data_IF_535710942701
#
_entry.id   IF_535710942701
#
_cell.length_a   1.000
_cell.length_b   1.000
_cell.length_c   1.000
_cell.angle_alpha   90.00
_cell.angle_beta   90.00
_cell.angle_gamma   90.00
#
_symmetry.space_group_name_H-M   'P 1'
#
loop_
_entity.id
_entity.type
_entity.pdbx_description
1 polymer ?
#
# COMPACT_ATOMS: atom_id res chain seq x y z
N UNK A 1 23.60 73.03 -1.05
CA UNK A 1 23.86 72.37 -0.28
C UNK A 1 22.69 71.61 0.05
N UNK A 2 22.57 70.72 0.58
CA UNK A 2 21.46 69.58 0.40
C UNK A 2 20.85 68.75 -0.80
N UNK A 3 21.46 67.57 -0.91
CA UNK A 3 20.90 66.20 -1.27
C UNK A 3 19.34 65.81 -1.26
N UNK A 4 18.46 65.49 -1.59
CA UNK A 4 17.67 63.85 -1.47
C UNK A 4 17.02 63.47 -2.61
N UNK A 5 17.29 63.17 -3.61
CA UNK A 5 16.83 61.33 -3.58
C UNK A 5 15.97 60.76 -4.62
N UNK A 6 16.24 60.30 -5.14
CA UNK A 6 15.80 58.99 -6.02
C UNK A 6 14.24 58.31 -4.76
N UNK A 7 12.93 58.63 -5.27
CA UNK A 7 11.87 57.50 -5.42
C UNK A 7 11.33 56.26 -6.31
N UNK A 8 12.14 55.83 -7.34
CA UNK A 8 11.83 54.95 -8.03
C UNK A 8 10.53 54.40 -7.11
N UNK A 9 9.61 54.22 -7.70
CA UNK A 9 8.40 53.51 -7.46
C UNK A 9 8.38 52.30 -7.99
N UNK A 10 8.94 51.00 -7.10
CA UNK A 10 8.84 49.78 -7.72
C UNK A 10 7.38 49.39 -7.26
N UNK A 11 7.04 49.11 -8.29
CA UNK A 11 6.06 47.94 -8.92
C UNK A 11 6.41 46.78 -8.05
N UNK A 12 6.27 46.23 -6.79
CA UNK A 12 6.62 44.96 -6.41
C UNK A 12 5.63 44.05 -6.92
N UNK A 13 5.37 43.30 -8.11
CA UNK A 13 4.85 42.64 -8.11
C UNK A 13 4.45 41.55 -7.17
N UNK A 14 3.09 41.12 -6.50
CA UNK A 14 2.84 40.44 -5.63
C UNK A 14 2.75 38.98 -6.62
N UNK A 15 3.71 38.44 -6.48
CA UNK A 15 3.51 36.54 -6.85
C UNK A 15 2.70 36.07 -5.68
N UNK A 16 1.26 35.89 -5.73
CA UNK A 16 0.53 35.54 -5.06
C UNK A 16 0.26 34.55 -5.52
N UNK A 17 0.45 33.47 -4.88
CA UNK A 17 -0.31 31.79 -5.68
C UNK A 17 -1.66 32.24 -5.13
N UNK A 18 -2.54 32.00 -6.63
CA UNK A 18 -3.71 32.61 -6.42
C UNK A 18 -3.96 31.32 -5.90
N UNK A 19 -5.07 31.20 -5.04
CA UNK A 19 -5.91 30.70 -3.66
C UNK A 19 -7.21 30.47 -4.90
N UNK A 20 -7.63 28.87 -5.00
CA UNK A 20 -8.90 29.12 -5.46
C UNK A 20 -10.67 28.68 -4.78
N UNK A 21 -9.91 29.30 -3.12
CA UNK A 21 -10.74 29.35 -2.59
C UNK A 21 -10.52 29.48 -0.92
N UNK A 22 -11.21 29.78 0.17
CA UNK A 22 -10.95 29.60 1.38
C UNK A 22 -11.40 28.13 2.33
N UNK A 23 -10.92 27.23 2.90
CA UNK A 23 -11.35 26.41 3.57
C UNK A 23 -11.62 26.68 4.92
N UNK A 24 -12.95 25.83 5.42
CA UNK A 24 -13.06 25.92 7.28
C UNK A 24 -12.30 24.44 7.19
N UNK A 25 -11.80 24.37 8.58
CA UNK A 25 -11.33 22.94 8.84
C UNK A 25 -12.62 22.30 9.66
N UNK A 26 -12.90 21.43 8.79
CA UNK A 26 -13.95 20.87 10.18
C UNK A 26 -13.46 19.51 10.71
N UNK A 27 -12.39 19.00 10.05
CA UNK A 27 -11.35 17.59 10.97
C UNK A 27 -9.89 18.08 10.76
N UNK A 28 -9.48 18.61 11.65
CA UNK A 28 -8.04 18.79 11.73
C UNK A 28 -7.25 17.35 11.15
N UNK A 29 -6.17 17.73 10.34
CA UNK A 29 -5.35 16.40 10.32
C UNK A 29 -4.32 16.42 11.63
N UNK A 30 -4.00 17.63 11.83
CA UNK A 30 -3.03 18.23 12.95
C UNK A 30 -3.41 19.02 13.79
N UNK A 31 -3.87 19.09 14.87
CA UNK A 31 -4.51 20.39 15.75
C UNK A 31 -3.55 21.06 15.98
N UNK A 32 -1.87 20.66 16.12
CA UNK A 32 -1.35 22.07 16.52
C UNK A 32 -0.89 23.18 15.33
N UNK A 33 -0.87 22.23 14.28
CA UNK A 33 -0.91 22.96 12.98
C UNK A 33 -1.66 23.71 12.27
N UNK A 34 -3.19 23.01 12.55
CA UNK A 34 -3.72 23.85 11.77
C UNK A 34 -5.39 23.55 12.56
N UNK A 35 -5.59 23.97 13.50
CA UNK A 35 -6.66 23.57 14.10
C UNK A 35 -8.26 23.66 13.63
N UNK A 36 -8.80 22.70 14.19
CA UNK A 36 -10.80 22.73 14.20
C UNK A 36 -11.33 24.22 13.56
N UNK A 37 -11.34 24.43 12.94
CA UNK A 37 -12.38 25.86 12.43
C UNK A 37 -11.48 26.96 12.07
N UNK A 38 -10.37 26.59 11.95
CA UNK A 38 -9.49 27.37 11.34
C UNK A 38 -9.65 27.74 9.96
N UNK A 39 -9.97 29.07 8.80
CA UNK A 39 -9.42 29.70 7.93
C UNK A 39 -8.68 29.66 7.27
N UNK A 40 -8.28 27.96 6.34
CA UNK A 40 -7.02 28.64 5.70
C UNK A 40 -7.06 28.53 3.85
N UNK A 41 -5.92 29.32 3.01
CA UNK A 41 -6.36 29.54 1.95
C UNK A 41 -6.02 27.93 1.18
N UNK A 42 -6.26 27.85 0.10
CA UNK A 42 -6.63 26.66 -0.91
C UNK A 42 -5.92 27.09 -1.84
N UNK A 43 -4.99 26.22 -2.22
CA UNK A 43 -4.28 26.62 -3.41
C UNK A 43 -5.07 25.38 -5.07
N UNK A 44 -5.04 24.60 -4.73
CA UNK A 44 -5.34 23.41 -5.66
C UNK A 44 -6.49 22.44 -5.13
N UNK A 45 -7.14 22.21 -5.82
CA UNK A 45 -7.85 21.06 -5.56
C UNK A 45 -7.33 19.69 -6.50
N UNK A 46 -8.03 18.53 -6.49
CA UNK A 46 -7.67 17.27 -7.44
C UNK A 46 -8.78 16.64 -7.14
N UNK A 47 -9.26 15.85 -7.94
CA UNK A 47 -10.48 15.36 -8.53
C UNK A 47 -10.37 13.72 -8.54
N UNK A 48 -9.10 13.25 -8.79
CA UNK A 48 -8.58 12.20 -8.47
C UNK A 48 -8.18 11.59 -7.50
N UNK A 49 -7.71 12.59 -6.75
CA UNK A 49 -7.31 11.99 -5.79
C UNK A 49 -8.46 12.42 -4.37
N UNK A 50 -9.51 13.19 -4.70
CA UNK A 50 -10.45 13.32 -3.34
C UNK A 50 -9.33 14.40 -2.34
N UNK A 51 -8.86 15.50 -2.86
CA UNK A 51 -7.64 16.45 -1.78
C UNK A 51 -8.11 17.69 -2.63
N UNK A 52 -7.32 18.64 -1.40
CA UNK A 52 -7.27 19.78 -1.38
C UNK A 52 -5.33 20.27 -0.93
N UNK A 53 -5.21 20.76 -1.79
CA UNK A 53 -3.70 21.39 -1.40
C UNK A 53 -3.67 22.73 -0.29
N UNK A 54 -3.69 22.37 0.47
CA UNK A 54 -3.77 24.07 1.48
C UNK A 54 -1.55 23.84 2.19
N UNK A 55 -1.58 24.83 2.90
CA UNK A 55 -0.49 25.17 3.86
C UNK A 55 -0.58 25.01 4.96
N UNK A 56 0.33 24.30 5.98
CA UNK A 56 0.23 23.22 7.03
C UNK A 56 1.71 23.72 7.43
N UNK A 57 2.04 24.63 8.32
CA UNK A 57 3.08 25.68 8.96
C UNK A 57 4.09 25.71 7.76
N UNK A 58 4.96 25.63 7.19
CA UNK A 58 5.62 26.29 6.54
C UNK A 58 5.67 25.30 4.99
N UNK A 59 4.77 24.03 5.02
CA UNK A 59 4.61 23.31 3.71
C UNK A 59 2.95 23.14 3.35
N UNK A 60 3.35 22.98 2.25
CA UNK A 60 2.24 22.41 1.21
C UNK A 60 1.58 20.80 1.37
N UNK A 61 0.38 20.81 1.57
CA UNK A 61 0.40 19.22 1.57
C UNK A 61 -1.43 18.93 1.76
N UNK A 62 -1.17 17.63 1.14
CA UNK A 62 -2.72 17.40 0.28
C UNK A 62 -3.07 16.70 1.76
N UNK A 63 -5.02 17.55 1.79
CA UNK A 63 -5.79 17.23 2.84
C UNK A 63 -7.06 16.60 2.18
N UNK A 64 -7.88 15.96 2.48
CA UNK A 64 -8.89 15.14 2.35
C UNK A 64 -10.16 15.73 1.89
N UNK A 65 -10.68 16.50 1.30
CA UNK A 65 -11.85 16.93 0.86
C UNK A 65 -13.17 17.00 1.79
N UNK A 66 -13.39 15.95 2.14
CA UNK A 66 -14.27 15.47 3.17
C UNK A 66 -13.63 16.49 4.99
N UNK A 67 -12.46 16.49 4.86
CA UNK A 67 -11.86 17.57 5.72
C UNK A 67 -12.13 19.00 6.59
N UNK A 68 -12.31 19.43 5.15
CA UNK A 68 -12.56 20.90 4.64
C UNK A 68 -13.66 21.31 3.86
N UNK A 69 -14.39 22.36 4.83
CA UNK A 69 -15.53 22.88 3.82
C UNK A 69 -14.96 24.05 3.09
N UNK A 70 -15.15 24.12 1.90
CA UNK A 70 -14.60 25.08 1.01
C UNK A 70 -15.47 26.09 0.76
N UNK A 71 -15.06 27.24 0.28
CA UNK A 71 -16.04 28.54 -0.02
C UNK A 71 -15.31 29.43 -1.14
N UNK A 72 -16.03 29.89 -1.67
CA UNK A 72 -15.62 31.23 -2.91
C UNK A 72 -14.58 32.40 -1.95
N UNK A 73 -15.23 32.24 -1.23
CA UNK A 73 -13.94 33.79 -0.35
C UNK A 73 -14.07 33.43 1.06
N UNK A 74 -13.48 34.44 1.30
CA UNK A 74 -13.19 34.10 2.79
C UNK A 74 -13.66 34.63 3.82
N UNK A 75 -14.85 35.71 3.06
CA UNK A 75 -15.90 36.16 3.52
C UNK A 75 -16.82 35.39 4.04
N UNK A 76 -17.32 34.98 3.02
CA UNK A 76 -18.24 33.25 3.09
C UNK A 76 -17.51 31.99 4.03
N UNK A 77 -16.58 32.16 4.49
CA UNK A 77 -15.92 31.18 5.25
C UNK A 77 -15.79 31.42 7.06
N UNK A 78 -15.54 32.96 7.03
CA UNK A 78 -15.80 33.56 8.11
C UNK A 78 -17.35 33.75 8.30
N UNK A 79 -18.55 33.87 7.86
CA UNK A 79 -19.59 33.51 8.17
C UNK A 79 -20.00 32.10 8.52
N UNK A 80 -19.46 31.09 7.72
CA UNK A 80 -19.75 29.51 8.11
C UNK A 80 -19.40 29.55 9.24
N UNK A 81 -18.22 29.81 9.74
CA UNK A 81 -17.47 30.09 11.14
C UNK A 81 -18.30 30.45 12.41
N UNK A 82 -18.59 31.62 11.82
CA UNK A 82 -20.11 32.62 12.73
C UNK A 82 -21.06 31.55 12.97
N UNK A 83 -21.50 30.81 11.75
CA UNK A 83 -22.82 30.54 11.85
C UNK A 83 -22.76 28.96 13.04
N UNK A 84 -21.37 28.60 12.66
CA UNK A 84 -20.98 27.38 14.20
C UNK A 84 -20.73 27.74 15.82
N UNK A 85 -20.59 29.47 15.98
CA UNK A 85 -21.22 29.89 16.95
C UNK A 85 -19.85 29.14 17.74
N UNK A 86 -20.08 29.56 18.95
CA UNK A 86 -19.81 28.24 20.37
C UNK A 86 -19.38 26.97 19.90
N UNK A 87 -19.97 26.46 18.86
CA UNK A 87 -20.01 24.94 18.60
C UNK A 87 -18.59 24.92 17.54
N UNK A 88 -17.55 25.81 17.47
CA UNK A 88 -16.81 25.92 16.18
C UNK A 88 -15.88 24.62 16.36
N UNK A 89 -15.29 24.52 17.74
CA UNK A 89 -14.30 23.14 18.03
C UNK A 89 -15.34 22.46 18.10
N UNK A 90 -16.45 22.44 18.57
CA UNK A 90 -16.85 21.24 19.56
C UNK A 90 -17.37 20.03 18.52
N UNK A 91 -17.21 19.11 18.84
CA UNK A 91 -17.55 17.45 18.29
C UNK A 91 -18.61 17.36 19.83
N UNK A 92 -19.51 15.99 18.71
CA UNK A 92 -20.44 15.12 19.41
C UNK A 92 -20.15 13.70 19.48
N UNK A 93 -20.27 12.69 20.33
CA UNK A 93 -20.40 11.69 19.64
C UNK A 93 -21.70 10.77 20.54
N UNK A 94 -22.00 10.23 19.16
CA UNK A 94 -23.12 9.07 19.53
C UNK A 94 -23.34 7.96 20.84
N UNK A 95 -24.71 8.84 21.43
CA UNK A 95 -24.50 8.17 22.82
C UNK A 95 -24.79 7.09 23.17
N UNK A 96 -26.07 6.21 21.59
CA UNK A 96 -26.29 4.71 21.57
C UNK A 96 -26.18 4.71 20.28
N UNK A 97 -26.25 3.00 19.89
CA UNK A 97 -26.36 2.45 18.53
C UNK A 97 -27.15 2.72 17.69
N UNK A 98 -27.08 3.23 16.19
CA UNK A 98 -27.65 3.22 15.03
C UNK A 98 -28.35 4.44 15.37
N UNK A 99 -28.03 5.61 16.52
CA UNK A 99 -28.56 7.04 16.11
C UNK A 99 -28.33 7.58 14.84
N UNK A 100 -29.68 7.80 14.50
CA UNK A 100 -30.33 8.29 13.01
C UNK A 100 -29.41 10.29 12.96
N UNK A 101 -29.04 9.88 11.79
CA UNK A 101 -28.96 11.56 11.18
C UNK A 101 -29.82 11.25 10.42
N UNK A 102 -30.62 12.08 10.13
CA UNK A 102 -32.03 12.90 9.53
C UNK A 102 -31.66 13.97 8.43
N UNK A 103 -32.31 14.21 7.40
CA UNK A 103 -32.19 15.28 6.51
C UNK A 103 -32.39 16.61 7.14
N UNK A 104 -33.51 16.54 7.76
CA UNK A 104 -33.75 17.62 8.63
C UNK A 104 -33.94 17.82 9.96
N UNK A 105 -34.57 18.18 10.62
CA UNK A 105 -34.63 18.45 12.29
C UNK A 105 -36.07 17.72 11.92
N UNK A 106 -36.44 16.53 12.50
CA UNK A 106 -37.84 16.04 13.22
C UNK A 106 -37.94 14.65 12.80
N UNK A 107 -38.51 13.66 13.31
CA UNK A 107 -38.62 12.38 13.66
C UNK A 107 -39.04 11.48 12.43
N UNK A 108 -39.59 12.57 11.59
CA UNK A 108 -40.49 12.47 10.45
C UNK A 108 -39.72 12.61 9.14
N UNK A 109 -38.37 13.54 9.14
CA UNK A 109 -37.31 13.17 8.18
C UNK A 109 -36.43 12.38 7.92
N UNK A 110 -36.46 12.06 6.46
CA UNK A 110 -35.69 10.76 6.30
C UNK A 110 -34.48 10.95 7.02
N UNK A 111 -34.19 9.05 6.93
CA UNK A 111 -33.00 8.70 7.85
C UNK A 111 -31.78 8.78 6.74
N UNK A 112 -30.44 9.98 6.56
CA UNK A 112 -29.32 9.26 5.47
C UNK A 112 -28.34 8.95 6.10
N UNK A 113 -28.34 8.72 7.51
CA UNK A 113 -27.21 7.73 8.13
C UNK A 113 -27.39 7.75 9.18
N UNK A 114 -26.74 6.79 9.79
CA UNK A 114 -27.02 5.96 11.26
C UNK A 114 -25.60 5.49 12.18
N UNK A 115 -25.23 6.41 13.10
CA UNK A 115 -24.29 6.71 13.42
C UNK A 115 -24.16 5.17 14.54
N UNK A 116 -23.02 4.61 14.51
CA UNK A 116 -22.83 3.90 15.62
C UNK A 116 -22.29 4.12 16.91
N UNK A 117 -22.19 3.68 18.03
CA UNK A 117 -22.12 4.27 19.47
C UNK A 117 -20.93 4.86 19.42
N UNK A 118 -20.30 5.85 20.01
CA UNK A 118 -19.44 6.82 19.96
C UNK A 118 -18.82 7.34 18.58
N UNK A 119 -19.70 6.66 17.41
CA UNK A 119 -18.81 7.43 16.54
C UNK A 119 -18.90 8.79 16.39
N UNK A 120 -18.08 9.28 16.28
CA UNK A 120 -17.58 11.12 16.74
C UNK A 120 -17.53 11.98 15.21
N UNK A 121 -18.76 13.09 15.48
CA UNK A 121 -19.13 13.91 14.58
C UNK A 121 -18.61 15.42 14.83
N UNK A 122 -18.60 15.73 13.60
CA UNK A 122 -18.63 17.82 13.88
C UNK A 122 -19.72 18.43 14.23
N UNK A 123 -19.93 19.11 14.89
CA UNK A 123 -21.21 20.06 15.07
C UNK A 123 -20.87 21.20 13.93
N UNK A 124 -21.79 21.73 13.07
CA UNK A 124 -21.74 22.56 12.23
C UNK A 124 -22.34 23.90 12.77
N UNK A 125 -23.47 23.81 13.89
CA UNK A 125 -24.17 24.98 13.54
C UNK A 125 -24.79 24.93 15.45
N UNK A 126 -25.12 25.66 16.31
CA UNK A 126 -25.57 25.85 17.15
C UNK A 126 -27.50 24.91 17.00
N UNK A 127 -27.70 24.31 18.00
CA UNK A 127 -29.15 23.38 17.92
C UNK A 127 -30.35 23.92 17.62
N UNK A 128 -30.90 23.28 16.99
CA UNK A 128 -32.25 23.92 16.53
C UNK A 128 -33.38 23.38 17.32
N UNK A 129 -34.38 23.53 17.70
CA UNK A 129 -35.39 23.52 18.58
C UNK A 129 -36.97 23.17 17.46
N UNK A 130 -37.16 21.74 17.27
CA UNK A 130 -37.94 21.00 16.51
C UNK A 130 -39.76 21.61 17.07
N UNK A 131 -39.98 22.58 16.18
CA UNK A 131 -41.79 23.20 17.09
C UNK A 131 -42.91 22.65 17.15
N UNK A 132 -42.37 21.40 16.56
CA UNK A 132 -44.21 20.38 17.41
C UNK A 132 -43.66 19.35 18.16
N UNK A 133 -42.19 19.27 18.19
CA UNK A 133 -41.98 18.74 19.54
C UNK A 133 -40.81 18.99 20.64
N UNK A 134 -40.95 19.90 20.72
CA UNK A 134 -39.91 20.81 21.28
C UNK A 134 -38.21 20.40 21.83
N UNK A 135 -38.33 19.30 20.89
CA UNK A 135 -37.09 18.18 20.84
C UNK A 135 -35.80 19.13 19.91
N UNK A 136 -34.22 18.84 20.63
CA UNK A 136 -33.01 19.79 19.98
C UNK A 136 -32.51 19.02 18.95
N UNK A 137 -32.06 19.63 18.18
CA UNK A 137 -31.59 18.73 17.03
C UNK A 137 -30.21 19.39 16.28
N UNK A 138 -29.57 19.18 16.52
CA UNK A 138 -27.74 19.10 16.00
C UNK A 138 -27.62 18.75 14.63
N UNK A 139 -26.90 20.04 13.93
CA UNK A 139 -26.44 19.89 12.50
C UNK A 139 -24.95 19.41 12.56
N UNK A 140 -25.11 18.01 12.14
CA UNK A 140 -24.07 17.33 12.26
C UNK A 140 -23.11 16.98 11.08
N UNK A 141 -21.98 16.43 11.35
CA UNK A 141 -20.72 16.63 9.67
C UNK A 141 -19.80 15.11 10.51
N UNK A 142 -19.81 14.12 9.34
CA UNK A 142 -19.62 12.93 9.56
C UNK A 142 -17.90 12.71 8.91
N UNK A 143 -17.20 11.64 9.35
CA UNK A 143 -16.05 11.47 8.98
C UNK A 143 -16.02 11.30 7.70
N UNK A 144 -17.28 10.76 7.00
CA UNK A 144 -17.22 10.42 5.76
C UNK A 144 -18.09 11.74 4.92
N UNK A 145 -17.91 12.71 5.06
CA UNK A 145 -18.46 14.03 4.66
C UNK A 145 -19.89 14.08 4.47
N UNK A 146 -20.70 13.39 5.10
CA UNK A 146 -22.38 13.30 5.33
C UNK A 146 -22.69 14.22 6.28
N UNK A 147 -23.43 15.06 6.01
CA UNK A 147 -24.31 16.09 6.34
C UNK A 147 -25.45 15.64 6.64
N UNK A 148 -26.09 16.23 8.06
CA UNK A 148 -27.20 16.11 8.67
C UNK A 148 -27.47 16.23 9.96
N UNK A 149 -29.32 16.06 10.54
CA UNK A 149 -29.53 16.14 11.64
C UNK A 149 -29.33 15.00 12.53
N UNK A 150 -29.00 15.55 13.95
CA UNK A 150 -29.27 14.10 15.03
C UNK A 150 -30.05 15.09 15.78
N UNK A 151 -31.12 14.27 16.63
CA UNK A 151 -31.43 14.09 18.10
C UNK A 151 -30.29 14.73 19.02
N UNK A 152 -30.36 15.81 20.03
CA UNK A 152 -29.35 16.10 20.99
C UNK A 152 -29.19 15.08 21.92
N UNK A 153 -30.67 14.37 22.89
CA UNK A 153 -29.94 13.29 23.62
C UNK A 153 -29.72 12.38 23.39
N UNK A 154 -29.71 12.09 21.72
CA UNK A 154 -29.02 10.60 21.18
C UNK A 154 -27.15 11.06 20.71
N UNK A 155 -26.37 12.31 21.32
CA UNK A 155 -25.11 12.36 21.43
C UNK A 155 -24.74 13.22 22.92
N UNK A 156 -23.21 13.13 22.65
CA UNK A 156 -22.51 13.45 24.03
C UNK A 156 -21.62 14.73 23.59
N UNK A 157 -21.81 15.94 23.50
CA UNK A 157 -20.99 17.25 23.24
C UNK A 157 -20.26 17.09 24.07
N UNK A 158 -18.71 17.23 23.51
CA UNK A 158 -17.93 17.44 24.39
C UNK A 158 -16.96 18.78 23.39
N UNK A 159 -16.57 19.78 24.09
CA UNK A 159 -15.11 20.69 23.74
C UNK A 159 -13.87 20.17 23.18
N UNK A 160 -13.50 20.10 22.11
CA UNK A 160 -12.28 20.27 22.31
C UNK A 160 -11.08 18.85 22.70
N UNK A 161 -11.45 18.00 23.84
CA UNK A 161 -10.71 17.18 24.60
C UNK A 161 -11.30 16.02 23.98
N UNK A 162 -10.20 14.99 23.58
CA UNK A 162 -10.45 13.51 22.87
C UNK A 162 -10.20 13.01 24.80
N UNK A 163 -11.47 12.97 24.97
CA UNK A 163 -12.03 11.58 26.39
C UNK A 163 -11.55 10.27 25.80
N UNK A 164 -10.73 10.05 26.15
CA UNK A 164 -9.75 8.59 25.97
C UNK A 164 -10.96 7.29 26.80
N UNK A 165 -11.27 6.18 25.75
CA UNK A 165 -11.77 5.21 25.95
C UNK A 165 -11.54 4.12 24.66
N UNK A 166 -11.40 3.10 25.42
CA UNK A 166 -11.35 1.64 25.10
C UNK A 166 -11.88 1.39 24.29
N UNK A 167 -11.44 0.45 23.25
CA UNK A 167 -12.34 -0.17 22.30
C UNK A 167 -13.89 -0.89 22.45
N UNK A 168 -14.45 -1.36 21.75
CA UNK A 168 -15.79 -2.31 22.06
C UNK A 168 -15.08 -3.24 22.49
N UNK A 169 -15.96 -4.30 22.65
CA UNK A 169 -15.16 -5.74 23.34
C UNK A 169 -14.56 -6.65 21.87
N UNK A 170 -14.93 -6.13 20.93
CA UNK A 170 -14.29 -6.84 19.38
C UNK A 170 -13.08 -5.98 19.15
N UNK A 171 -13.00 -4.62 18.97
CA UNK A 171 -11.90 -3.94 19.07
C UNK A 171 -10.67 -4.09 20.49
N UNK A 172 -11.15 -4.55 21.12
CA UNK A 172 -9.76 -4.93 22.09
C UNK A 172 -9.28 -6.64 21.67
N UNK A 173 -10.05 -7.16 20.86
CA UNK A 173 -9.74 -8.43 20.36
C UNK A 173 -9.13 -8.51 19.30
N UNK A 174 -9.19 -7.50 17.92
CA UNK A 174 -8.91 -7.04 17.03
C UNK A 174 -7.25 -5.95 17.56
N UNK A 175 -7.35 -5.00 18.33
CA UNK A 175 -6.68 -4.43 18.97
C UNK A 175 -5.20 -5.53 19.51
N UNK A 176 -5.62 -6.39 19.68
CA UNK A 176 -4.39 -7.56 20.22
C UNK A 176 -3.92 -8.24 19.05
N UNK A 177 -5.04 -8.87 17.96
CA UNK A 177 -4.03 -9.45 17.26
C UNK A 177 -3.84 -8.44 16.02
N UNK A 178 -3.81 -6.95 15.94
CA UNK A 178 -2.80 -6.28 15.65
C UNK A 178 -1.79 -5.80 15.62
N UNK A 179 -1.37 -5.98 16.77
CA UNK A 179 -0.80 -5.80 17.93
C UNK A 179 0.46 -6.93 17.96
N UNK A 180 -0.05 -8.02 18.29
CA UNK A 180 0.82 -9.92 17.95
C UNK A 180 0.48 -10.12 16.81
N UNK A 181 0.00 -10.08 15.57
CA UNK A 181 -0.37 -10.76 14.77
C UNK A 181 1.13 -10.69 13.83
N UNK A 182 1.88 -12.10 13.31
CA UNK A 182 2.74 -11.99 12.11
C UNK A 182 2.10 -11.45 11.17
N UNK A 183 1.77 -10.03 10.52
CA UNK A 183 0.97 -9.55 9.43
C UNK A 183 2.51 -9.51 8.56
N UNK A 184 2.65 -10.26 7.76
CA UNK A 184 2.81 -10.46 6.12
C UNK A 184 2.40 -9.70 4.85
N UNK A 185 2.83 -9.10 4.39
CA UNK A 185 2.12 -8.73 2.62
C UNK A 185 1.68 -9.88 2.11
N UNK A 186 -0.10 -9.61 1.54
CA UNK A 186 -1.06 -10.37 1.17
C UNK A 186 -0.35 -11.73 0.63
N UNK A 187 0.27 -10.83 -0.65
CA UNK A 187 1.03 -11.73 -1.88
C UNK A 187 1.54 -13.30 -1.32
N UNK A 188 2.09 -13.08 0.28
CA UNK A 188 2.63 -14.10 0.83
C UNK A 188 1.73 -15.53 0.65
N UNK A 189 0.25 -15.20 1.63
CA UNK A 189 -0.82 -16.19 1.10
C UNK A 189 -0.50 -16.81 -0.12
N UNK A 190 -1.10 -15.69 -1.13
CA UNK A 190 -1.29 -16.16 -2.41
C UNK A 190 -0.03 -17.11 -2.91
N UNK A 191 1.32 -16.99 -2.67
CA UNK A 191 2.47 -17.95 -2.53
C UNK A 191 2.41 -19.17 -2.71
N UNK A 192 2.29 -19.01 -1.11
CA UNK A 192 2.09 -20.27 0.02
C UNK A 192 0.41 -20.73 -0.73
N UNK A 193 -0.21 -20.85 -0.82
CA UNK A 193 -1.44 -21.70 -1.52
C UNK A 193 -1.28 -22.18 -3.05
N UNK A 194 -0.43 -20.83 -3.85
CA UNK A 194 -0.17 -21.67 -5.19
C UNK A 194 0.90 -22.51 -5.56
N UNK A 195 1.79 -22.89 -4.26
CA UNK A 195 2.84 -23.61 -4.04
C UNK A 195 4.16 -22.52 -4.91
N UNK A 196 4.07 -21.59 -5.52
CA UNK A 196 5.07 -20.45 -5.80
C UNK A 196 6.24 -19.64 -5.32
N UNK A 197 6.69 -19.84 -4.75
CA UNK A 197 7.66 -19.39 -3.55
C UNK A 197 8.52 -18.16 -4.23
N UNK A 198 8.40 -16.81 -4.46
CA UNK A 198 9.26 -16.14 -5.60
C UNK A 198 10.47 -15.40 -4.48
N UNK A 199 11.65 -16.23 -3.82
CA UNK A 199 12.59 -15.84 -2.99
C UNK A 199 12.83 -14.48 -3.17
N UNK A 200 12.96 -13.60 -4.02
CA UNK A 200 13.41 -12.34 -4.42
C UNK A 200 12.02 -11.34 -3.69
N UNK A 201 11.09 -12.30 -3.37
CA UNK A 201 9.88 -11.21 -3.01
C UNK A 201 9.12 -11.66 -1.62
N UNK A 202 9.89 -12.38 -1.16
CA UNK A 202 9.59 -12.99 0.07
C UNK A 202 10.95 -13.09 1.17
N UNK A 203 10.82 -12.12 2.16
CA UNK A 203 11.68 -11.93 3.45
C UNK A 203 11.12 -11.53 4.76
N UNK A 204 12.03 -12.28 5.47
CA UNK A 204 11.22 -12.29 6.94
C UNK A 204 11.27 -10.58 7.51
N UNK A 205 11.83 -10.00 6.77
CA UNK A 205 12.13 -8.42 7.71
C UNK A 205 10.59 -7.86 6.62
N UNK A 206 9.82 -8.65 5.84
CA UNK A 206 8.82 -7.88 4.89
C UNK A 206 7.73 -7.92 5.80
N UNK A 207 7.12 -7.29 5.97
CA UNK A 207 5.51 -7.17 7.22
C UNK A 207 5.07 -5.93 7.71
N UNK A 208 3.87 -6.00 8.21
CA UNK A 208 3.72 -4.78 8.78
C UNK A 208 3.75 -5.60 10.72
N UNK A 209 4.83 -4.29 11.10
CA UNK A 209 4.99 -5.02 12.29
C UNK A 209 5.32 -4.08 13.74
N UNK A 210 4.38 -4.39 14.79
CA UNK A 210 4.22 -3.25 15.80
C UNK A 210 5.08 -3.42 17.20
N UNK A 211 5.48 -3.04 17.40
CA UNK A 211 6.62 -3.42 18.74
C UNK A 211 5.75 -2.32 20.03
N UNK A 212 5.21 -3.17 20.94
CA UNK A 212 4.83 -2.20 21.84
C UNK A 212 5.39 -1.89 22.89
N UNK A 213 6.84 -2.51 23.38
CA UNK A 213 7.51 -2.40 24.15
C UNK A 213 8.59 -0.43 23.45
N UNK A 214 8.93 -0.92 22.15
CA UNK A 214 9.71 0.21 22.10
C UNK A 214 8.38 1.51 21.47
N UNK A 215 7.04 1.17 21.44
CA UNK A 215 5.98 2.16 20.76
C UNK A 215 6.54 2.31 19.43
N UNK A 216 6.63 1.28 18.28
CA UNK A 216 6.89 1.70 17.10
C UNK A 216 6.48 0.84 15.96
N UNK A 217 6.17 1.45 14.79
CA UNK A 217 5.45 0.20 13.56
C UNK A 217 6.31 0.50 13.08
N UNK A 218 6.88 -0.69 11.97
CA UNK A 218 7.43 -0.81 10.82
C UNK A 218 6.94 -1.39 9.83
N UNK A 219 6.88 -0.03 8.55
CA UNK A 219 5.93 -1.16 7.61
C UNK A 219 7.12 -1.27 6.49
N UNK A 220 7.15 -2.58 5.91
CA UNK A 220 8.33 -2.94 5.40
C UNK A 220 7.85 -3.94 4.31
N UNK A 221 8.13 -3.90 3.41
CA UNK A 221 7.71 -4.13 1.76
C UNK A 221 9.19 -3.87 0.72
N UNK A 222 8.89 -4.67 -0.49
CA UNK A 222 10.05 -4.59 -1.55
C UNK A 222 9.98 -3.16 -1.71
N UNK A 223 11.45 -3.17 -1.56
CA UNK A 223 11.64 -1.56 -2.23
C UNK A 223 11.04 -0.38 -1.06
N UNK A 224 10.86 -0.43 -0.43
CA UNK A 224 9.70 0.70 0.81
C UNK A 224 10.22 -0.28 2.01
N UNK A 225 10.28 1.09 3.04
CA UNK A 225 10.62 0.28 4.33
C UNK A 225 10.75 1.46 5.54
N UNK A 226 9.65 1.88 5.92
CA UNK A 226 9.58 2.94 7.05
C UNK A 226 9.07 2.57 8.57
N UNK A 227 9.34 3.52 9.39
CA UNK A 227 9.52 3.22 10.77
C UNK A 227 8.90 4.48 11.30
N UNK A 228 7.89 4.27 12.32
CA UNK A 228 6.90 4.97 12.83
C UNK A 228 7.20 5.39 14.43
N UNK A 229 7.04 6.15 15.27
CA UNK A 229 6.62 6.01 16.63
C UNK A 229 5.42 6.22 17.09
N UNK A 230 4.67 5.84 17.44
CA UNK A 230 3.19 6.04 18.17
C UNK A 230 3.18 6.30 19.89
N UNK A 231 2.16 6.87 20.33
CA UNK A 231 1.85 6.48 21.85
C UNK A 231 0.76 5.63 21.98
N UNK A 232 0.15 5.38 21.46
CA UNK A 232 -1.07 4.61 21.77
C UNK A 232 -1.73 3.87 20.49
N UNK A 233 -2.34 3.01 20.45
CA UNK A 233 -3.78 2.98 19.28
C UNK A 233 -5.20 3.10 19.59
N UNK A 234 -5.66 4.11 18.84
CA UNK A 234 -6.99 4.31 19.02
C UNK A 234 -7.86 3.88 18.00
N UNK A 235 -8.96 3.20 18.99
CA UNK A 235 -9.76 2.34 17.82
C UNK A 235 -10.96 3.58 17.14
N UNK A 236 -11.23 3.54 15.58
CA UNK A 236 -11.74 4.80 15.27
C UNK A 236 -13.22 3.56 14.83
N UNK A 237 -13.07 2.49 14.39
CA UNK A 237 -14.55 1.47 15.08
C UNK A 237 -13.76 -0.19 15.28
N UNK A 238 -14.70 -1.09 15.07
CA UNK A 238 -13.97 -2.44 15.33
C UNK A 238 -13.33 -3.09 14.19
N UNK A 239 -13.26 -2.29 13.17
CA UNK A 239 -12.54 -2.15 11.44
C UNK A 239 -11.17 -1.00 11.84
N UNK A 240 -11.37 -0.44 12.04
CA UNK A 240 -10.21 0.74 12.01
C UNK A 240 -9.63 1.09 13.31
N UNK A 241 -8.15 1.15 13.22
CA UNK A 241 -7.26 1.74 14.08
C UNK A 241 -6.11 2.55 13.59
N UNK A 242 -6.03 4.07 14.35
CA UNK A 242 -5.25 4.87 14.06
C UNK A 242 -4.09 5.30 15.43
N UNK A 243 -2.82 4.70 15.04
CA UNK A 243 -1.54 5.05 16.32
C UNK A 243 -1.97 6.60 16.11
N UNK A 244 -1.99 6.85 17.54
CA UNK A 244 -1.70 8.36 17.62
C UNK A 244 -0.25 9.11 17.39
N UNK A 245 0.40 9.64 17.00
CA UNK A 245 1.73 10.32 16.70
C UNK A 245 2.31 10.13 16.11
N UNK A 246 1.75 8.69 15.08
CA UNK A 246 1.61 8.18 13.29
C UNK A 246 1.41 8.89 12.56
N UNK A 247 1.60 8.85 11.21
CA UNK A 247 1.17 8.98 10.11
C UNK A 247 0.48 7.41 9.55
N UNK A 248 -0.55 6.80 10.08
CA UNK A 248 -0.46 5.62 9.65
C UNK A 248 -2.19 5.69 10.45
N UNK A 249 -2.74 4.44 8.76
CA UNK A 249 -3.89 4.17 9.26
C UNK A 249 -4.27 2.75 8.54
N UNK A 250 -5.03 1.91 9.68
CA UNK A 250 -5.06 0.81 9.91
C UNK A 250 -6.47 -0.01 9.90
N UNK A 251 -7.00 -0.75 8.16
CA UNK A 251 -8.52 -1.01 7.78
C UNK A 251 -8.09 -2.44 7.85
N UNK A 252 -8.84 -3.19 9.11
CA UNK A 252 -9.47 -4.21 9.18
C UNK A 252 -10.46 -4.99 7.57
N UNK A 253 -9.94 -5.58 7.11
CA UNK A 253 -11.17 -6.04 5.55
C UNK A 253 -11.45 -6.62 6.35
N UNK A 254 -11.26 -8.02 6.89
CA UNK A 254 -11.99 -8.98 7.07
C UNK A 254 -10.92 -9.64 9.04
N UNK A 255 -11.10 -10.96 8.80
CA UNK A 255 -10.56 -11.50 10.40
C UNK A 255 -9.02 -11.56 9.96
N UNK A 256 -8.61 -11.89 8.94
CA UNK A 256 -7.17 -12.51 8.48
C UNK A 256 -6.46 -10.89 7.43
N UNK A 257 -6.73 -10.32 7.09
CA UNK A 257 -7.09 -8.89 6.26
C UNK A 257 -6.87 -7.95 6.76
N UNK A 258 -5.38 -7.30 6.33
CA UNK A 258 -5.24 -5.33 7.11
C UNK A 258 -4.82 -4.76 5.70
N UNK A 259 -5.56 -3.53 5.30
CA UNK A 259 -5.13 -2.49 4.73
C UNK A 259 -4.30 -1.66 5.48
N UNK A 260 -2.95 -0.98 5.07
CA UNK A 260 -2.85 0.18 5.94
C UNK A 260 -2.07 1.15 5.10
N UNK A 261 -2.49 1.76 5.16
CA UNK A 261 -1.82 3.60 4.40
C UNK A 261 -1.14 4.06 5.62
N UNK A 262 0.01 4.52 4.87
CA UNK A 262 1.08 5.23 5.34
C UNK A 262 2.15 6.10 4.31
N UNK A 263 2.58 7.24 4.63
CA UNK A 263 3.06 7.71 4.16
C UNK A 263 4.52 7.08 3.65
N UNK A 264 5.34 7.45 2.78
CA UNK A 264 6.83 6.97 1.86
C UNK A 264 7.04 7.78 1.41
N UNK A 265 8.21 8.70 1.80
CA UNK A 265 8.69 9.87 0.94
C UNK A 265 7.31 10.74 0.47
N UNK A 266 7.65 11.86 -0.22
CA UNK A 266 5.99 12.48 -0.87
C UNK A 266 5.18 11.94 -1.01
N UNK A 267 4.71 10.58 -1.21
CA UNK A 267 3.05 9.90 -1.59
C UNK A 267 3.06 9.00 -0.18
N UNK A 268 1.73 9.44 -0.37
CA UNK A 268 0.82 7.87 0.34
C UNK A 268 0.78 6.82 0.05
N UNK A 269 0.92 5.72 0.55
CA UNK A 269 0.45 4.37 -0.15
C UNK A 269 -0.66 3.38 0.90
N UNK A 270 -0.87 2.64 0.31
CA UNK A 270 -2.30 1.14 0.53
C UNK A 270 -1.49 0.35 0.52
N UNK A 271 -0.84 -0.34 1.37
CA UNK A 271 -0.43 -2.24 1.25
C UNK A 271 -1.31 -2.79 1.91
N UNK A 272 -1.65 -3.96 0.96
CA UNK A 272 -2.45 -5.17 2.16
C UNK A 272 -1.50 -6.08 2.59
N UNK A 273 -1.96 -6.29 3.86
CA UNK A 273 -1.07 -7.71 4.81
C UNK A 273 -2.16 -8.64 5.06
N UNK A 274 -1.63 -9.99 5.20
CA UNK A 274 -2.59 -10.91 5.78
C UNK A 274 -1.86 -11.34 6.96
N UNK A 275 -2.47 -11.85 8.14
CA UNK A 275 -1.88 -13.23 9.20
C UNK A 275 -1.65 -14.13 8.24
N UNK A 276 -0.28 -14.31 8.70
CA UNK A 276 0.86 -15.59 8.24
C UNK A 276 1.06 -16.23 9.36
N UNK A 277 0.70 -16.80 9.91
CA UNK A 277 1.07 -18.03 10.83
C UNK A 277 2.48 -18.45 10.44
N UNK A 278 2.64 -19.10 9.69
CA UNK A 278 3.66 -19.62 9.18
C UNK A 278 5.03 -19.31 8.95
N UNK A 279 6.23 -19.72 9.33
CA UNK A 279 7.55 -19.22 9.68
C UNK A 279 8.15 -19.36 8.22
N UNK A 280 7.81 -17.53 8.09
CA UNK A 280 8.57 -17.53 6.45
C UNK A 280 10.27 -17.56 6.27
N UNK A 281 10.95 -18.18 7.23
CA UNK A 281 12.74 -18.99 7.37
C UNK A 281 12.75 -20.28 6.86
N UNK A 282 11.50 -21.05 7.28
CA UNK A 282 10.93 -22.19 6.65
C UNK A 282 10.37 -22.28 5.64
N UNK A 283 9.79 -21.50 4.86
CA UNK A 283 9.47 -21.58 3.50
C UNK A 283 10.52 -21.24 2.61
N UNK A 284 11.43 -20.11 3.10
CA UNK A 284 12.53 -19.86 2.11
C UNK A 284 13.39 -20.77 1.95
N UNK A 285 13.69 -21.63 3.41
CA UNK A 285 14.44 -22.87 3.67
C UNK A 285 14.06 -24.09 2.50
N UNK A 286 12.82 -24.55 2.36
CA UNK A 286 11.94 -25.63 1.92
C UNK A 286 11.91 -24.92 0.23
N UNK A 287 11.38 -24.27 0.05
CA UNK A 287 12.08 -23.85 -1.63
C UNK A 287 13.73 -23.38 -2.05
N UNK A 288 14.21 -23.00 -1.59
CA UNK A 288 16.18 -23.36 -1.52
C UNK A 288 15.90 -24.31 -1.62
N UNK A 289 15.34 -25.76 -0.67
CA UNK A 289 15.93 -27.19 -1.04
C UNK A 289 15.40 -27.92 -1.99
N UNK A 290 13.87 -27.10 -2.17
CA UNK A 290 13.38 -27.59 -3.35
C UNK A 290 13.98 -27.52 -4.85
N UNK A 291 14.66 -26.34 -5.05
CA UNK A 291 15.59 -26.22 -5.84
C UNK A 291 16.64 -26.56 -6.40
N UNK A 292 17.20 -26.50 -4.86
CA UNK A 292 18.37 -27.66 -4.83
C UNK A 292 18.27 -29.08 -5.58
N UNK A 293 17.09 -29.78 -4.85
CA UNK A 293 16.85 -31.15 -5.33
C UNK A 293 16.76 -31.13 -6.60
N UNK A 294 15.60 -30.26 -7.39
CA UNK A 294 15.69 -30.08 -8.72
C UNK A 294 16.66 -29.97 -9.42
N UNK A 295 17.37 -29.06 -8.88
CA UNK A 295 18.74 -28.98 -9.93
C UNK A 295 19.99 -30.31 -9.88
N UNK A 296 19.79 -31.26 -8.78
CA UNK A 296 20.40 -32.08 -8.61
C UNK A 296 19.87 -33.03 -9.22
N UNK A 297 18.52 -33.66 -9.49
CA UNK A 297 17.99 -34.68 -10.78
C UNK A 297 18.00 -34.31 -11.47
N UNK A 298 18.10 -33.11 -12.52
CA UNK A 298 18.50 -32.55 -13.58
C UNK A 298 20.06 -33.12 -13.89
N UNK A 299 20.85 -33.27 -13.39
CA UNK A 299 22.44 -33.07 -13.75
C UNK A 299 22.73 -34.52 -12.86
N UNK A 300 21.70 -35.70 -12.28
CA UNK A 300 21.93 -37.11 -11.81
C UNK A 300 22.47 -38.41 -13.13
N UNK A 301 21.58 -38.09 -14.13
CA UNK A 301 21.88 -38.65 -15.25
C UNK A 301 23.34 -38.36 -16.00
N UNK A 302 24.07 -37.29 -15.78
CA UNK A 302 25.18 -36.74 -15.99
C UNK A 302 25.23 -35.15 -15.87
N UNK A 303 26.50 -34.49 -16.17
CA UNK A 303 26.96 -33.26 -15.76
C UNK A 303 27.46 -32.43 -17.44
N UNK A 304 27.39 -33.59 -18.37
CA UNK A 304 28.11 -33.37 -19.77
C UNK A 304 26.65 -33.28 -20.39
N UNK A 305 25.93 -32.49 -21.21
CA UNK A 305 25.13 -32.85 -22.59
C UNK A 305 25.56 -32.27 -23.72
N UNK A 306 25.95 -33.41 -25.14
CA UNK A 306 25.63 -32.87 -26.27
C UNK A 306 24.47 -33.01 -27.60
N UNK A 307 25.16 -31.86 -28.18
CA UNK A 307 23.95 -31.74 -29.03
C UNK A 307 24.69 -31.56 -30.57
N UNK A 308 24.55 -31.89 -31.69
CA UNK A 308 25.39 -31.80 -32.44
C UNK A 308 24.98 -30.61 -33.56
N UNK A 309 24.01 -30.05 -33.31
CA UNK A 309 23.70 -29.03 -33.71
C UNK A 309 23.73 -27.37 -32.29
N UNK A 310 23.96 -27.94 -31.38
CA UNK A 310 24.25 -26.73 -30.31
C UNK A 310 25.11 -26.73 -29.53
N UNK A 311 26.42 -27.91 -30.03
CA UNK A 311 27.41 -28.04 -28.88
C UNK A 311 27.41 -28.87 -27.50
N UNK A 312 28.44 -28.91 -26.92
CA UNK A 312 28.34 -29.04 -25.39
C UNK A 312 27.94 -28.22 -24.44
N UNK A 313 26.76 -28.69 -23.51
CA UNK A 313 26.91 -27.96 -22.56
C UNK A 313 26.61 -29.16 -20.81
N UNK A 314 27.91 -28.22 -20.12
CA UNK A 314 28.28 -28.96 -19.05
C UNK A 314 27.52 -27.71 -18.21
N UNK A 315 27.01 -29.01 -17.12
CA UNK A 315 26.28 -28.43 -15.88
C UNK A 315 26.56 -28.92 -14.63
N UNK A 316 27.66 -28.15 -13.95
CA UNK A 316 28.35 -28.55 -12.68
C UNK A 316 27.64 -28.28 -11.38
N UNK A 317 27.73 -29.65 -10.05
CA UNK A 317 27.07 -28.99 -9.38
C UNK A 317 26.94 -27.51 -8.04
N UNK A 318 28.16 -27.11 -8.56
CA UNK A 318 27.99 -25.77 -7.98
C UNK A 318 26.87 -24.67 -8.85
N UNK A 319 26.33 -25.36 -9.23
CA UNK A 319 25.30 -24.32 -10.72
C UNK A 319 26.35 -23.26 -11.58
N UNK A 320 27.58 -23.67 -11.61
CA UNK A 320 28.55 -23.12 -12.65
C UNK A 320 28.33 -24.17 -14.17
N UNK A 321 28.17 -23.20 -15.39
CA UNK A 321 28.22 -23.82 -16.14
C UNK A 321 29.42 -23.93 -17.52
N UNK A 322 29.54 -24.53 -18.44
CA UNK A 322 30.23 -24.63 -19.69
C UNK A 322 29.26 -24.26 -21.12
N UNK A 323 29.43 -24.34 -22.03
CA UNK A 323 28.89 -24.29 -22.77
C UNK A 323 29.62 -24.13 -24.23
N UNK A 324 30.22 -24.79 -24.88
CA UNK A 324 30.57 -25.17 -25.84
C UNK A 324 30.04 -24.81 -27.33
N UNK A 325 30.93 -24.35 -27.98
CA UNK A 325 30.20 -24.11 -29.61
C UNK A 325 28.52 -24.01 -29.59
N UNK A 326 27.74 -23.15 -29.19
CA UNK A 326 26.55 -22.92 -28.95
C UNK A 326 25.63 -22.76 -30.73
N UNK A 327 26.57 -22.91 -31.39
CA UNK A 327 25.75 -22.95 -33.01
C UNK A 327 25.47 -21.52 -33.10
N UNK A 328 24.21 -21.59 -34.21
CA UNK A 328 23.27 -20.41 -34.20
C UNK A 328 22.81 -19.15 -33.09
N UNK A 329 23.08 -20.06 -31.93
CA UNK A 329 22.58 -19.40 -30.45
C UNK A 329 22.86 -17.91 -30.50
N UNK A 330 23.90 -18.25 -30.68
CA UNK A 330 25.29 -16.99 -30.03
C UNK A 330 24.75 -15.48 -31.07
N UNK A 331 24.22 -14.40 -30.18
CA UNK A 331 24.34 -13.32 -31.43
C UNK A 331 22.89 -13.33 -31.61
N UNK A 332 21.97 -14.27 -31.48
CA UNK A 332 20.53 -14.29 -31.20
C UNK A 332 19.46 -14.65 -30.53
N UNK A 333 20.12 -15.38 -29.50
CA UNK A 333 19.40 -16.00 -28.26
C UNK A 333 20.18 -15.82 -27.20
N UNK A 334 21.18 -16.06 -27.77
CA UNK A 334 22.22 -15.60 -26.56
C UNK A 334 23.15 -14.53 -27.10
N UNK A 335 23.43 -13.71 -25.73
CA UNK A 335 24.49 -12.03 -26.39
C UNK A 335 25.71 -12.49 -26.62
N UNK A 336 25.43 -12.15 -27.85
CA UNK A 336 27.13 -11.83 -28.63
C UNK A 336 28.58 -11.51 -27.13
N UNK A 337 28.27 -10.58 -26.32
CA UNK A 337 29.31 -10.29 -25.18
C UNK A 337 29.27 -11.49 -24.42
N UNK A 338 28.83 -12.15 -24.34
CA UNK A 338 28.27 -13.67 -23.44
C UNK A 338 30.06 -14.79 -23.30
N UNK A 339 30.35 -14.80 -22.62
CA UNK A 339 31.41 -15.40 -22.40
C UNK A 339 31.05 -17.30 -22.66
N UNK A 340 31.89 -18.63 -22.68
CA UNK A 340 30.79 -19.50 -23.03
C UNK A 340 31.28 -20.15 -21.08
N UNK A 341 31.16 -19.49 -20.26
CA UNK A 341 30.45 -19.76 -18.72
C UNK A 341 29.87 -18.91 -18.08
N UNK A 342 29.59 -19.26 -16.62
CA UNK A 342 28.33 -18.75 -16.30
C UNK A 342 27.97 -19.61 -14.77
N UNK A 343 26.70 -19.00 -15.07
CA UNK A 343 25.31 -19.67 -13.32
C UNK A 343 24.45 -19.77 -14.40
N UNK A 344 24.11 -20.77 -13.33
CA UNK A 344 22.22 -21.26 -13.77
C UNK A 344 21.14 -21.01 -12.38
N UNK A 345 20.49 -20.31 -12.50
CA UNK A 345 19.15 -20.34 -11.61
C UNK A 345 17.97 -21.19 -12.11
N UNK A 346 17.40 -21.96 -10.78
CA UNK A 346 16.32 -22.03 -11.22
C UNK A 346 15.06 -21.07 -10.48
N UNK A 347 15.35 -19.82 -10.81
CA UNK A 347 14.68 -19.04 -9.75
C UNK A 347 12.87 -18.48 -10.64
N UNK A 348 12.51 -19.05 -12.04
CA UNK A 348 11.60 -18.93 -12.70
C UNK A 348 10.53 -20.03 -12.33
N UNK A 349 9.84 -19.21 -12.17
CA UNK A 349 8.45 -20.83 -12.08
C UNK A 349 7.58 -20.46 -12.88
N UNK A 350 6.70 -22.21 -13.04
CA UNK A 350 5.62 -22.20 -14.40
C UNK A 350 4.76 -22.28 -14.20
N UNK A 351 4.22 -20.92 -15.15
CA UNK A 351 2.20 -20.68 -14.63
C UNK A 351 1.80 -22.36 -15.22
N UNK A 352 0.43 -21.78 -14.19
CA UNK A 352 -0.30 -23.09 -14.72
C UNK A 352 -0.02 -23.60 -16.13
N UNK A 353 -0.46 -23.09 -17.22
CA UNK A 353 -0.54 -23.79 -18.51
C UNK A 353 0.63 -24.38 -19.02
N UNK A 354 1.75 -24.10 -17.93
CA UNK A 354 3.16 -24.52 -18.78
C UNK A 354 3.98 -26.35 -17.63
N UNK A 355 3.04 -25.98 -16.47
CA UNK A 355 3.49 -27.09 -15.63
C UNK A 355 3.03 -28.82 -16.31
N UNK A 356 2.12 -28.57 -16.86
CA UNK A 356 1.65 -29.94 -17.42
C UNK A 356 2.61 -30.06 -18.49
N UNK A 357 3.46 -29.73 -19.02
CA UNK A 357 4.33 -29.58 -20.12
C UNK A 357 5.69 -29.46 -20.14
N UNK A 358 6.31 -29.23 -19.20
CA UNK A 358 7.44 -28.98 -18.81
C UNK A 358 7.87 -28.99 -17.45
N UNK A 359 9.02 -29.33 -16.93
CA UNK A 359 9.71 -30.11 -15.71
C UNK A 359 10.13 -28.92 -14.81
N UNK A 360 10.75 -27.66 -15.43
CA UNK A 360 10.95 -26.28 -14.87
C UNK A 360 11.47 -25.57 -16.19
N UNK A 361 12.17 -24.25 -15.40
CA UNK A 361 12.42 -23.23 -16.05
C UNK A 361 14.58 -23.27 -15.65
N UNK A 362 15.18 -22.93 -16.95
CA UNK A 362 17.20 -22.68 -16.45
C UNK A 362 17.32 -21.24 -16.74
N UNK A 363 17.60 -20.50 -15.86
CA UNK A 363 18.01 -19.10 -16.01
C UNK A 363 19.60 -19.14 -16.06
N UNK A 364 20.42 -18.48 -17.39
CA UNK A 364 21.55 -19.09 -17.52
C UNK A 364 21.86 -17.60 -17.65
N UNK A 365 23.11 -16.87 -16.34
CA UNK A 365 23.41 -15.79 -16.29
C UNK A 365 25.24 -16.47 -16.97
N UNK A 366 25.50 -15.63 -18.08
CA UNK A 366 26.39 -15.59 -18.30
C UNK A 366 27.66 -14.74 -18.07
N UNK A 367 28.58 -14.98 -18.12
CA UNK A 367 29.69 -14.11 -17.69
C UNK A 367 30.06 -12.97 -18.61
N UNK A 368 30.17 -11.76 -18.49
CA UNK A 368 30.49 -10.83 -18.93
C UNK A 368 29.15 -10.07 -19.77
N UNK A 369 28.02 -10.50 -19.14
CA UNK A 369 26.79 -9.76 -19.97
C UNK A 369 26.17 -9.17 -18.30
N UNK A 370 25.49 -8.27 -18.38
CA UNK A 370 24.68 -7.23 -17.19
C UNK A 370 23.40 -8.69 -16.82
N UNK A 371 23.26 -7.76 -15.91
CA UNK A 371 21.93 -8.59 -14.87
C UNK A 371 20.84 -8.46 -16.23
N UNK A 372 20.28 -7.83 -16.63
CA UNK A 372 19.29 -8.02 -17.92
C UNK A 372 19.10 -8.78 -18.59
N UNK A 373 20.63 -9.26 -19.12
CA UNK A 373 20.54 -10.14 -20.48
C UNK A 373 20.44 -11.44 -19.87
N UNK A 374 19.96 -12.02 -19.04
CA UNK A 374 19.39 -13.56 -18.81
C UNK A 374 18.63 -14.44 -20.05
N UNK A 375 19.67 -15.34 -20.31
CA UNK A 375 18.99 -16.39 -20.48
C UNK A 375 17.93 -16.67 -20.61
N UNK A 376 16.44 -17.58 -21.26
CA UNK A 376 15.80 -18.01 -20.18
C UNK A 376 15.42 -19.53 -21.02
N UNK A 377 15.41 -20.76 -20.39
CA UNK A 377 14.78 -21.73 -21.57
C UNK A 377 14.48 -22.30 -20.23
N UNK A 378 12.73 -22.87 -20.96
CA UNK A 378 11.92 -24.18 -20.74
C UNK A 378 12.53 -25.37 -20.92
N UNK A 379 12.55 -25.99 -19.64
CA UNK A 379 13.27 -27.56 -19.73
C UNK A 379 12.19 -28.57 -19.78
N UNK A 380 12.50 -29.66 -20.70
CA UNK A 380 11.77 -31.22 -19.88
C UNK A 380 12.50 -32.36 -20.16
N UNK A 381 12.80 -32.87 -19.35
CA UNK A 381 13.57 -34.43 -19.05
C UNK A 381 12.73 -35.40 -19.67
N UNK A 382 13.81 -36.07 -20.80
CA UNK A 382 13.81 -37.41 -21.43
C UNK A 382 14.81 -38.30 -21.24
N UNK A 383 13.87 -39.90 -20.81
CA UNK A 383 15.39 -40.96 -20.72
C UNK A 383 16.63 -40.72 -21.56
N UNK A 384 17.39 -40.43 -20.77
CA UNK A 384 18.96 -39.98 -21.39
C UNK A 384 19.38 -39.05 -21.51
N UNK A 385 18.12 -37.92 -21.72
CA UNK A 385 18.04 -36.59 -23.05
C UNK A 385 17.57 -35.45 -22.15
N UNK A 386 18.00 -34.56 -22.54
CA UNK A 386 16.83 -33.01 -22.27
C UNK A 386 16.58 -31.90 -23.64
N UNK A 387 15.16 -31.29 -23.58
CA UNK A 387 15.01 -30.42 -24.49
C UNK A 387 14.97 -29.29 -23.76
N UNK A 388 15.69 -28.20 -24.06
CA UNK A 388 15.43 -26.95 -23.70
C UNK A 388 14.87 -25.95 -25.05
N UNK A 389 13.86 -25.01 -24.25
CA UNK A 389 12.75 -23.89 -25.10
C UNK A 389 12.96 -22.99 -24.86
N UNK A 390 13.91 -21.80 -25.89
CA UNK A 390 14.12 -20.94 -25.52
C UNK A 390 12.59 -20.25 -24.94
N UNK A 391 12.76 -19.56 -24.23
CA UNK A 391 12.08 -18.47 -23.43
C UNK A 391 12.25 -16.83 -23.68
N UNK A 392 11.69 -16.70 -23.92
CA UNK A 392 11.94 -14.51 -24.34
C UNK A 392 11.82 -14.01 -22.88
N UNK A 393 12.27 -13.07 -22.79
CA UNK A 393 12.24 -12.15 -20.89
C UNK A 393 10.89 -11.75 -21.06
N UNK A 394 10.60 -11.10 -21.73
CA UNK A 394 8.97 -10.82 -22.32
C UNK A 394 8.18 -11.82 -21.45
N UNK A 395 8.32 -13.23 -21.92
CA UNK A 395 7.39 -14.31 -21.56
C UNK A 395 7.41 -14.12 -19.83
N UNK A 396 8.49 -13.50 -19.06
CA UNK A 396 8.54 -13.81 -17.34
C UNK A 396 7.85 -12.70 -17.11
N UNK A 397 6.68 -12.92 -15.85
CA UNK A 397 6.46 -11.99 -15.75
C UNK A 397 6.33 -11.80 -14.15
N UNK A 398 7.02 -11.06 -13.02
CA UNK A 398 7.42 -11.68 -11.88
C UNK A 398 7.77 -12.85 -11.29
N UNK A 399 8.89 -13.30 -11.90
CA UNK A 399 9.62 -14.31 -12.26
C UNK A 399 8.23 -16.07 -12.00
N UNK A 400 7.60 -15.34 -12.84
CA UNK A 400 6.82 -16.57 -13.68
C UNK A 400 6.59 -16.99 -14.97
N UNK A 401 7.00 -17.54 -15.55
CA UNK A 401 6.99 -18.08 -16.82
C UNK A 401 5.59 -18.28 -17.29
N UNK A 402 4.55 -17.25 -18.27
CA UNK A 402 3.27 -17.64 -18.44
C UNK A 402 3.16 -17.57 -19.67
N UNK A 403 3.74 -17.99 -20.89
CA UNK A 403 3.46 -18.16 -22.04
C UNK A 403 4.65 -18.77 -22.80
N UNK A 404 4.54 -19.81 -23.86
CA UNK A 404 5.34 -20.41 -24.58
C UNK A 404 5.63 -19.73 -25.93
N UNK A 405 6.79 -18.69 -26.67
CA UNK A 405 6.97 -18.43 -27.72
C UNK A 405 5.79 -18.91 -29.05
N UNK A 406 5.48 -18.18 -30.32
CA UNK A 406 4.81 -19.25 -30.78
C UNK A 406 5.08 -19.75 -31.68
N UNK A 407 6.62 -19.84 -32.33
CA UNK A 407 7.73 -20.83 -32.84
C UNK A 407 8.48 -20.82 -31.77
N UNK A 408 8.46 -22.07 -31.05
CA UNK A 408 9.52 -22.25 -30.28
C UNK A 408 10.81 -23.07 -30.98
N UNK A 409 11.91 -22.19 -30.43
CA UNK A 409 13.29 -22.67 -30.68
C UNK A 409 13.53 -24.11 -29.81
N UNK A 410 13.95 -25.04 -30.19
CA UNK A 410 14.04 -25.95 -29.56
C UNK A 410 15.67 -26.55 -29.84
N UNK A 411 16.05 -26.94 -28.37
CA UNK A 411 17.37 -27.74 -28.27
C UNK A 411 17.47 -28.59 -27.92
N UNK A 412 17.62 -30.16 -28.19
CA UNK A 412 18.23 -31.16 -27.77
C UNK A 412 19.50 -31.63 -27.37
N UNK A 413 19.60 -31.76 -26.29
CA UNK A 413 20.70 -32.37 -25.81
C UNK A 413 20.99 -34.10 -24.89
N UNK A 414 21.56 -34.44 -25.43
CA UNK A 414 21.87 -35.90 -24.87
C UNK A 414 22.99 -35.89 -23.95
N UNK A 415 22.32 -36.60 -22.79
CA UNK A 415 23.46 -36.70 -21.79
C UNK A 415 24.84 -38.11 -21.91
N UNK A 416 26.07 -37.36 -21.51
CA UNK A 416 26.50 -38.42 -21.94
C UNK A 416 27.44 -38.90 -20.19
N UNK A 417 27.34 -40.18 -20.29
CA UNK A 417 28.18 -40.98 -19.32
C UNK A 417 29.11 -40.65 -18.51
#
# INVERSE_FOLDING_TARGET
>A
MFLLALSVAGFVASCGSRTIGYAVVLWSPDETKIPTGTIIPVFKESLVYDTYTVMMGEELVDVPRWQLALYPSREEAEKAVQEMGEYRTSFATAAVNAARVRKGPGTDQEVVYKLAEGERVKILAPPVVEEESGRLWFKVYTKGGITGFCEASLLKVGTGERQDRSPPAGGTERLTLLQKGPWRPLYFKEMQERGRIDLYRVSPAYGFFVDTGARTITVSVPGRSTRFSYERFLPISDSEFVPEGAPVRIFFRDQETIAVQYPYGTRTYTDLFCLFPDDVNLLISEEMARRETAYRELIAPGSRLVSSSYGILTLNPDKTFRWERPGTLKGRYIPASAAPTGKIELSVLLGEDLESRYDGVLVFWFDNTSAEEKVYFLYKKEPGSIRLFYLPASSVVRNVAVSEPRVPVVLYFSYME
#
